data_IF_916907296916
#
_entry.id   IF_916907296916
#
_cell.length_a   1.000
_cell.length_b   1.000
_cell.length_c   1.000
_cell.angle_alpha   90.00
_cell.angle_beta   90.00
_cell.angle_gamma   90.00
#
_symmetry.space_group_name_H-M   'P 1'
#
loop_
_entity.id
_entity.type
_entity.pdbx_description
1 polymer ?
#
# COMPACT_ATOMS: atom_id res chain seq x y z
N UNK A 1 4.14 9.80 21.16
CA UNK A 1 2.74 9.52 22.17
C UNK A 1 2.43 7.74 21.76
N UNK A 2 2.31 6.85 22.77
CA UNK A 2 1.66 5.53 22.26
C UNK A 2 0.04 5.85 22.35
N UNK A 3 -1.02 4.57 21.71
CA UNK A 3 -2.16 5.02 21.34
C UNK A 3 -2.65 5.01 22.69
N UNK A 4 -2.43 4.17 23.59
CA UNK A 4 -3.25 3.68 25.11
C UNK A 4 -3.21 5.22 25.97
N UNK A 5 -1.61 5.91 25.45
CA UNK A 5 -1.37 7.26 26.49
C UNK A 5 -2.30 8.61 25.55
N UNK A 6 -2.54 8.27 24.07
CA UNK A 6 -3.60 9.20 23.43
C UNK A 6 -4.79 9.15 23.94
N UNK A 7 -5.21 7.80 24.35
CA UNK A 7 -7.26 7.60 24.79
C UNK A 7 -6.84 7.89 25.95
N UNK A 8 -5.93 7.34 26.61
CA UNK A 8 -6.40 8.37 28.09
C UNK A 8 -6.50 9.78 28.34
N UNK A 9 -5.37 10.44 27.80
CA UNK A 9 -6.17 12.10 27.62
C UNK A 9 -6.90 12.55 27.49
N UNK A 10 -7.85 11.72 26.22
CA UNK A 10 -9.28 11.98 25.69
C UNK A 10 -10.70 11.16 26.67
N UNK A 11 -9.48 10.73 27.73
CA UNK A 11 -10.61 10.23 28.77
C UNK A 11 -11.14 9.66 28.81
N UNK A 12 -10.63 8.33 27.78
CA UNK A 12 -10.68 6.36 27.61
C UNK A 12 -10.01 6.06 29.04
N UNK A 13 -10.91 5.68 29.86
CA UNK A 13 -10.72 5.20 31.45
C UNK A 13 -10.63 3.54 31.81
N UNK A 14 -11.09 2.66 30.79
CA UNK A 14 -10.78 1.33 30.72
C UNK A 14 -10.27 0.92 29.52
N UNK A 15 -8.81 0.73 29.99
CA UNK A 15 -7.82 -0.09 29.17
C UNK A 15 -7.19 -1.25 29.03
N UNK A 16 -6.81 -2.34 28.14
CA UNK A 16 -6.35 -3.46 28.43
C UNK A 16 -5.23 -3.76 27.00
N UNK A 17 -4.73 -4.63 27.36
CA UNK A 17 -3.89 -5.26 26.64
C UNK A 17 -4.71 -6.65 26.20
N UNK A 18 -5.04 -7.36 24.97
CA UNK A 18 -5.34 -8.13 24.27
C UNK A 18 -4.82 -8.93 24.29
N UNK A 19 -4.47 -10.02 25.34
CA UNK A 19 -3.09 -11.19 25.73
C UNK A 19 -2.94 -12.25 24.95
N UNK A 20 -3.84 -12.62 23.81
CA UNK A 20 -4.16 -13.42 23.47
C UNK A 20 -4.17 -13.10 21.78
N UNK A 21 -3.76 -12.19 21.22
CA UNK A 21 -4.04 -11.61 20.11
C UNK A 21 -3.13 -12.06 19.02
N UNK A 22 -3.91 -11.77 18.39
CA UNK A 22 -3.22 -12.98 16.80
C UNK A 22 -2.92 -14.56 17.53
N UNK A 23 -3.10 -14.78 18.32
CA UNK A 23 -2.81 -16.30 18.83
C UNK A 23 -3.92 -17.29 18.06
N UNK A 24 -4.46 -16.96 17.11
CA UNK A 24 -5.69 -17.77 16.87
C UNK A 24 -6.09 -17.26 15.68
N UNK A 25 -5.09 -18.17 14.16
CA UNK A 25 -5.30 -17.75 13.33
C UNK A 25 -6.95 -17.80 12.38
N UNK A 26 -7.25 -18.63 12.92
CA UNK A 26 -8.89 -19.32 12.48
C UNK A 26 -10.04 -17.69 12.44
N UNK A 27 -9.49 -17.08 13.63
CA UNK A 27 -10.49 -16.19 13.64
C UNK A 27 -10.22 -14.82 13.52
N UNK A 28 -9.19 -14.69 12.39
CA UNK A 28 -8.85 -13.50 11.89
C UNK A 28 -9.56 -13.45 10.78
N UNK A 29 -10.06 -11.21 10.90
CA UNK A 29 -10.68 -11.39 9.97
C UNK A 29 -9.58 -10.35 9.24
N UNK A 30 -9.70 -10.43 7.26
CA UNK A 30 -8.99 -9.83 6.59
C UNK A 30 -9.98 -9.38 4.91
N UNK A 31 -9.46 -8.38 4.68
CA UNK A 31 -9.75 -7.92 3.48
C UNK A 31 -9.38 -9.31 2.36
N UNK A 32 -10.87 -9.52 1.63
CA UNK A 32 -10.79 -10.56 1.26
C UNK A 32 -9.66 -10.91 -0.06
N UNK A 33 -8.86 -9.50 -0.56
CA UNK A 33 -7.93 -9.48 -1.60
C UNK A 33 -7.23 -8.17 -1.41
N UNK A 34 -6.58 -8.53 0.28
CA UNK A 34 -5.85 -7.30 1.13
C UNK A 34 -4.06 -7.05 -0.03
N UNK A 35 -3.60 -8.92 -0.96
CA UNK A 35 -2.57 -8.00 -1.57
C UNK A 35 -3.02 -7.48 -2.96
N UNK A 36 -3.75 -6.80 -3.20
CA UNK A 36 -4.38 -5.54 -4.14
C UNK A 36 -3.92 -4.33 -3.66
N UNK A 37 -3.43 -3.78 -2.29
CA UNK A 37 -3.21 -3.10 -1.78
C UNK A 37 -1.97 -3.30 -0.80
N UNK A 38 -1.09 -3.38 -1.53
CA UNK A 38 0.70 -3.48 -1.31
C UNK A 38 0.84 -2.10 -0.75
N UNK A 39 1.79 -2.45 0.60
CA UNK A 39 3.01 -1.33 1.19
C UNK A 39 4.18 -1.37 1.04
N UNK A 40 5.04 -0.16 1.17
CA UNK A 40 6.32 -0.08 0.61
C UNK A 40 7.06 -0.88 1.08
N UNK A 41 6.91 -1.30 2.16
CA UNK A 41 7.85 -2.07 3.00
C UNK A 41 8.15 -3.92 1.58
N UNK A 42 6.87 -4.11 1.36
CA UNK A 42 6.89 -5.47 0.70
C UNK A 42 7.45 -5.04 -0.81
N UNK A 43 6.99 -3.94 -1.33
CA UNK A 43 8.03 -3.57 -2.93
C UNK A 43 9.29 -3.61 -2.67
N UNK A 44 9.70 -2.95 -1.58
CA UNK A 44 11.02 -2.91 -1.03
C UNK A 44 11.41 -4.43 -1.45
N UNK A 45 11.36 -5.31 -0.42
CA UNK A 45 11.20 -6.71 -0.37
C UNK A 45 11.63 -7.19 -1.63
N UNK A 46 10.39 -6.72 -2.33
CA UNK A 46 9.78 -8.05 -3.46
C UNK A 46 11.17 -7.17 -4.54
N UNK A 47 11.31 -5.97 -4.81
CA UNK A 47 12.61 -5.29 -5.78
C UNK A 47 14.18 -5.89 -4.94
N UNK A 48 14.14 -6.54 -4.21
CA UNK A 48 15.75 -7.24 -3.76
C UNK A 48 15.50 -8.66 -3.86
N UNK A 49 14.24 -9.05 -4.40
CA UNK A 49 14.09 -10.64 -4.66
C UNK A 49 13.76 -11.40 -3.51
N UNK A 50 13.35 -11.02 -2.17
CA UNK A 50 13.35 -11.21 -1.03
C UNK A 50 11.48 -12.48 -1.71
N UNK A 51 11.44 -13.66 -0.29
CA UNK A 51 10.48 -13.87 -0.73
C UNK A 51 9.35 -13.00 -0.03
N UNK A 52 8.51 -12.55 -0.02
CA UNK A 52 6.68 -11.84 0.20
C UNK A 52 5.91 -12.72 0.16
N UNK A 53 5.02 -12.46 0.48
CA UNK A 53 3.21 -12.45 0.77
C UNK A 53 2.74 -12.47 -0.61
N UNK A 54 2.40 -13.30 -1.14
CA UNK A 54 0.99 -13.23 -2.64
C UNK A 54 1.95 -12.43 -3.16
N UNK A 55 3.40 -12.97 -3.61
CA UNK A 55 4.04 -12.77 -4.38
C UNK A 55 3.49 -12.55 -6.04
N UNK A 56 4.05 -11.84 -6.75
CA UNK A 56 3.63 -12.07 -8.33
C UNK A 56 3.93 -13.62 -9.24
N UNK A 57 2.87 -13.88 -9.87
CA UNK A 57 3.43 -15.52 -10.24
C UNK A 57 4.44 -15.43 -11.31
N UNK A 58 5.07 -14.30 -11.97
CA UNK A 58 5.48 -13.86 -12.61
C UNK A 58 5.95 -13.12 -13.18
N UNK A 59 6.52 -12.41 -14.40
CA UNK A 59 7.00 -10.46 -14.28
C UNK A 59 6.11 -9.60 -13.69
N UNK A 60 6.58 -8.58 -13.30
CA UNK A 60 5.96 -7.65 -12.58
C UNK A 60 6.95 -6.50 -13.24
N UNK A 61 6.06 -5.25 -13.01
CA UNK A 61 6.04 -3.86 -13.20
C UNK A 61 5.66 -3.36 -12.11
N UNK A 62 6.06 -1.64 -11.99
CA UNK A 62 5.60 -0.72 -10.78
C UNK A 62 5.61 0.31 -12.04
N UNK A 63 4.63 1.03 -11.71
CA UNK A 63 4.86 2.74 -12.40
C UNK A 63 4.14 3.99 -11.39
N UNK A 64 4.98 4.59 -11.56
CA UNK A 64 3.93 5.87 -11.30
C UNK A 64 2.99 6.73 -12.75
N UNK A 65 1.81 6.79 -11.67
CA UNK A 65 0.56 7.40 -13.13
C UNK A 65 0.69 8.97 -12.58
N UNK A 66 0.82 9.59 -13.23
CA UNK A 66 0.55 11.20 -13.31
C UNK A 66 -0.02 11.94 -14.50
N UNK A 67 -0.54 13.09 -14.31
CA UNK A 67 -1.52 13.30 -15.34
C UNK A 67 0.24 14.78 -16.00
N UNK A 68 -0.03 14.22 -17.19
CA UNK A 68 0.99 15.13 -18.02
C UNK A 68 2.75 14.57 -18.15
N UNK A 69 3.45 15.37 -18.85
CA UNK A 69 4.86 14.88 -18.50
C UNK A 69 5.58 14.95 -16.96
N UNK A 70 6.39 13.99 -17.13
CA UNK A 70 6.89 13.48 -15.63
C UNK A 70 7.50 14.88 -14.98
N UNK A 71 7.17 15.18 -13.64
CA UNK A 71 8.04 16.51 -13.24
C UNK A 71 8.39 15.73 -11.71
N UNK A 72 7.58 15.73 -10.98
CA UNK A 72 8.03 14.91 -9.48
C UNK A 72 8.79 13.71 -9.60
N UNK A 73 8.60 12.94 -10.52
CA UNK A 73 9.27 11.85 -10.60
C UNK A 73 10.41 12.01 -11.45
N UNK A 74 10.59 12.65 -12.18
CA UNK A 74 12.47 13.38 -12.30
C UNK A 74 13.25 13.20 -10.87
N UNK A 75 12.59 14.52 -9.86
CA UNK A 75 13.21 14.38 -9.24
C UNK A 75 13.61 13.29 -8.29
N UNK A 76 12.49 12.80 -7.66
CA UNK A 76 12.41 11.56 -7.17
C UNK A 76 11.65 10.74 -7.32
N UNK A 77 11.61 9.12 -7.71
CA UNK A 77 10.46 7.86 -7.81
C UNK A 77 11.24 6.57 -7.27
N UNK A 78 10.09 5.86 -6.66
CA UNK A 78 10.42 4.33 -6.48
C UNK A 78 11.39 3.83 -7.50
N UNK A 79 12.49 2.84 -7.15
CA UNK A 79 13.31 2.24 -8.01
C UNK A 79 12.84 1.60 -8.77
N UNK A 80 13.39 1.78 -10.31
CA UNK A 80 12.96 0.84 -11.44
C UNK A 80 11.48 1.06 -11.76
N UNK A 81 10.57 1.99 -11.32
CA UNK A 81 9.40 2.40 -11.61
C UNK A 81 9.22 2.89 -13.02
N UNK A 82 8.53 2.38 -14.03
CA UNK A 82 8.28 3.28 -15.29
C UNK A 82 7.46 4.21 -14.70
N UNK A 83 7.15 5.30 -15.74
CA UNK A 83 5.90 6.70 -15.83
C UNK A 83 4.82 5.86 -17.03
N UNK A 84 3.65 6.53 -16.84
CA UNK A 84 2.56 6.83 -17.82
C UNK A 84 2.06 8.19 -17.39
N UNK A 85 1.95 9.00 -18.33
CA UNK A 85 0.92 10.41 -18.26
C UNK A 85 -0.60 9.55 -18.48
N UNK A 86 -1.26 10.11 -17.88
CA UNK A 86 -2.58 9.80 -17.49
C UNK A 86 -3.51 9.91 -19.05
N UNK A 87 -3.12 10.74 -19.55
CA UNK A 87 -3.68 11.08 -21.38
C UNK A 87 -3.13 9.74 -22.26
N UNK A 88 -2.64 9.02 -21.89
CA UNK A 88 -1.98 7.80 -22.48
C UNK A 88 -3.22 6.82 -22.86
N UNK A 89 -4.08 6.66 -21.56
CA UNK A 89 -5.36 5.85 -21.60
C UNK A 89 -6.49 6.95 -21.22
N UNK A 90 -6.65 8.19 -21.23
CA UNK A 90 -8.13 8.52 -21.47
C UNK A 90 -7.92 9.78 -22.44
N UNK A 91 -8.47 10.15 -23.07
CA UNK A 91 -9.13 11.26 -23.46
C UNK A 91 -9.91 12.17 -23.74
N UNK A 92 -10.17 12.63 -24.83
CA UNK A 92 -11.71 13.59 -24.50
C UNK A 92 -12.63 12.61 -26.30
N UNK A 93 -13.34 12.26 -25.70
CA UNK A 93 -14.74 12.80 -25.13
C UNK A 93 -15.10 11.71 -23.74
N UNK A 94 -14.25 10.87 -23.64
CA UNK A 94 -14.43 9.76 -22.80
C UNK A 94 -13.92 9.63 -21.14
N UNK A 95 -13.91 11.18 -20.63
CA UNK A 95 -13.24 11.51 -19.41
C UNK A 95 -14.37 11.81 -18.58
N UNK A 96 -15.62 11.38 -18.85
CA UNK A 96 -17.11 11.94 -18.00
C UNK A 96 -18.11 10.19 -18.54
N UNK A 97 -17.78 9.28 -19.14
CA UNK A 97 -19.19 8.64 -19.58
C UNK A 97 -19.10 7.04 -18.61
#
# INVERSE_FOLDING_TARGET
VSVAARLKQTGFTRLSTLSDALSQTDRLQKLPHFEQLVYPQWLHDLQQGKAVAAAPAGDWKVFEAAWGAPKLYLLSHIPGAGYIDTNEVESEPLWNK
#
